data_IF_124882784425
#
_entry.id   IF_124882784425
#
_cell.length_a   1.000
_cell.length_b   1.000
_cell.length_c   1.000
_cell.angle_alpha   90.00
_cell.angle_beta   90.00
_cell.angle_gamma   90.00
#
_symmetry.space_group_name_H-M   'P 1'
#
loop_
_entity.id
_entity.type
_entity.pdbx_description
1 polymer ?
#
# COMPACT_ATOMS: atom_id res chain seq x y z
N UNK A 1 -9.51 -17.86 -4.07
CA UNK A 1 -9.55 -16.72 -5.44
C UNK A 1 -10.58 -15.27 -6.04
N UNK A 2 -11.06 -15.39 -4.90
CA UNK A 2 -11.67 -14.12 -4.43
C UNK A 2 -10.97 -13.16 -4.50
N UNK A 3 -9.61 -12.91 -4.10
CA UNK A 3 -8.51 -12.18 -4.50
C UNK A 3 -7.19 -12.06 -5.46
N UNK A 4 -7.62 -13.15 -6.48
CA UNK A 4 -6.64 -13.35 -7.30
C UNK A 4 -5.41 -14.57 -6.92
N UNK A 5 -5.82 -14.92 -5.80
CA UNK A 5 -4.57 -16.03 -4.72
C UNK A 5 -5.17 -17.77 -5.93
N UNK A 6 -3.82 -17.89 -6.47
CA UNK A 6 -4.57 -19.31 -7.14
C UNK A 6 -3.51 -20.67 -6.90
N UNK A 7 -3.68 -20.74 -5.56
CA UNK A 7 -2.90 -21.78 -4.74
C UNK A 7 -4.06 -22.44 -4.01
N UNK A 8 -3.18 -24.08 -3.83
CA UNK A 8 -4.13 -24.66 -2.74
C UNK A 8 -4.73 -24.49 -1.45
N UNK A 9 -5.75 -24.50 -0.41
CA UNK A 9 -5.45 -23.69 0.90
C UNK A 9 -5.74 -24.36 1.18
N UNK A 10 -4.85 -26.05 1.16
CA UNK A 10 -4.08 -26.70 2.40
C UNK A 10 -2.68 -26.79 2.24
N UNK A 11 -2.08 -25.50 1.17
CA UNK A 11 -0.42 -25.39 0.91
C UNK A 11 -0.13 -24.45 2.41
N UNK A 12 0.39 -25.22 2.62
CA UNK A 12 1.95 -24.50 3.62
C UNK A 12 2.09 -23.30 3.01
N UNK A 13 2.04 -22.04 3.80
CA UNK A 13 2.86 -20.44 3.85
C UNK A 13 4.13 -20.30 3.15
N UNK A 14 5.06 -21.11 3.92
CA UNK A 14 6.35 -21.24 3.56
C UNK A 14 6.64 -22.33 2.48
N UNK A 15 5.77 -22.74 1.61
CA UNK A 15 5.97 -23.32 0.41
C UNK A 15 5.20 -22.82 -0.91
N UNK A 16 4.54 -21.32 -1.00
CA UNK A 16 4.14 -20.31 -1.84
C UNK A 16 5.59 -19.77 -2.21
N UNK A 17 5.50 -18.95 -3.31
CA UNK A 17 6.62 -18.13 -4.14
C UNK A 17 6.43 -16.79 -3.02
N UNK A 18 7.17 -15.79 -3.23
CA UNK A 18 6.71 -14.06 -2.35
C UNK A 18 6.05 -13.61 -2.46
N UNK A 19 5.53 -13.83 -4.10
CA UNK A 19 3.85 -12.55 -3.97
C UNK A 19 2.88 -13.71 -3.24
N UNK A 20 2.27 -15.04 -3.20
CA UNK A 20 2.18 -15.37 -2.82
C UNK A 20 2.00 -15.36 -1.25
N UNK A 21 3.18 -15.55 -0.59
CA UNK A 21 2.81 -15.59 0.64
C UNK A 21 2.57 -13.99 0.77
N UNK A 22 2.69 -12.78 0.28
CA UNK A 22 2.48 -11.60 0.60
C UNK A 22 1.06 -11.45 0.78
N UNK A 23 0.53 -12.22 -0.67
CA UNK A 23 -0.99 -11.87 -0.74
C UNK A 23 -1.35 -12.70 0.80
N UNK A 24 -0.76 -13.63 0.78
CA UNK A 24 -2.07 -14.67 2.12
C UNK A 24 -1.44 -13.39 3.27
N UNK A 25 -0.49 -13.30 3.33
CA UNK A 25 -0.51 -12.21 4.90
C UNK A 25 -1.37 -10.79 4.64
N UNK A 26 -1.31 -10.64 3.37
CA UNK A 26 -2.31 -9.52 3.23
C UNK A 26 -4.18 -9.97 3.89
N UNK A 27 -4.39 -11.02 3.17
CA UNK A 27 -5.86 -11.51 3.01
C UNK A 27 -5.86 -12.05 4.76
N UNK A 28 -5.35 -12.35 5.37
CA UNK A 28 -5.01 -12.98 6.91
C UNK A 28 -5.35 -11.40 7.75
N UNK A 29 -4.80 -10.66 7.61
CA UNK A 29 -4.75 -9.20 8.14
C UNK A 29 -6.54 -8.80 8.07
N UNK A 30 -7.61 -9.01 7.14
CA UNK A 30 -8.65 -8.71 6.60
C UNK A 30 -9.60 -9.51 7.28
N UNK A 31 -9.39 -10.49 7.69
CA UNK A 31 -10.16 -11.93 8.67
C UNK A 31 -10.34 -11.22 10.23
N UNK A 32 -11.25 -11.88 10.81
CA UNK A 32 -11.81 -11.36 11.74
C UNK A 32 -11.89 -9.94 12.01
N UNK A 33 -12.98 -9.00 10.70
CA UNK A 33 -13.76 -8.26 11.05
C UNK A 33 -13.17 -6.77 10.93
N UNK A 34 -11.89 -6.95 10.66
CA UNK A 34 -11.00 -5.48 10.76
C UNK A 34 -11.67 -4.41 9.72
N UNK A 35 -11.94 -3.01 10.09
CA UNK A 35 -12.43 -2.49 9.74
C UNK A 35 -11.21 -1.42 9.10
N UNK A 36 -10.23 -1.67 9.60
CA UNK A 36 -8.79 -0.46 8.97
C UNK A 36 -7.74 -1.70 8.99
N UNK A 37 -6.82 -1.70 8.19
CA UNK A 37 -5.50 -2.59 7.82
C UNK A 37 -4.87 -1.58 7.46
N UNK A 38 -3.23 -1.81 8.26
CA UNK A 38 -1.84 -1.10 8.10
C UNK A 38 -1.27 -1.82 7.08
N UNK A 39 -1.27 -1.30 6.11
CA UNK A 39 -0.02 -2.17 5.28
C UNK A 39 1.65 -1.30 5.09
N UNK A 40 2.35 -1.89 6.10
CA UNK A 40 4.29 -1.13 5.87
C UNK A 40 4.52 -1.83 4.95
N UNK A 41 5.22 -0.96 3.73
CA UNK A 41 5.98 -1.01 2.21
C UNK A 41 5.83 -2.73 2.14
N UNK A 42 4.01 -2.62 1.34
CA UNK A 42 3.24 -4.11 1.09
C UNK A 42 4.46 -4.90 0.39
N UNK A 43 4.85 -3.78 -1.09
CA UNK A 43 5.42 -4.21 -1.72
C UNK A 43 7.26 -4.30 -2.04
N UNK A 44 7.23 -4.16 -1.14
CA UNK A 44 8.81 -4.36 -0.49
C UNK A 44 9.49 -5.65 -0.89
N UNK A 45 10.73 -5.54 -1.82
CA UNK A 45 11.17 -6.75 -2.37
C UNK A 45 10.48 -7.69 -2.98
N UNK A 46 8.96 -7.24 -3.29
CA UNK A 46 8.10 -7.68 -4.38
C UNK A 46 8.59 -7.57 -5.88
N UNK A 47 9.70 -7.97 -7.42
CA UNK A 47 9.38 -7.54 -8.34
C UNK A 47 8.93 -6.91 -8.72
N UNK A 48 8.97 -6.03 -9.95
CA UNK A 48 8.44 -4.57 -10.75
C UNK A 48 6.45 -5.18 -11.51
N UNK A 49 6.99 -6.32 -11.89
CA UNK A 49 6.36 -7.38 -12.98
C UNK A 49 5.32 -7.71 -11.80
N UNK A 50 5.36 -7.89 -10.68
CA UNK A 50 4.42 -8.64 -9.34
C UNK A 50 3.59 -7.51 -8.69
N UNK A 51 4.48 -6.42 -8.83
CA UNK A 51 3.90 -5.78 -7.67
C UNK A 51 2.28 -5.08 -8.17
N UNK A 52 2.12 -5.34 -9.14
CA UNK A 52 0.96 -4.51 -9.79
C UNK A 52 -0.74 -6.05 -9.03
N UNK A 53 -0.05 -7.03 -9.10
CA UNK A 53 -0.94 -8.51 -8.25
C UNK A 53 -0.93 -7.85 -6.93
N UNK A 54 -0.22 -7.09 -6.10
CA UNK A 54 -0.59 -6.80 -4.86
C UNK A 54 -1.46 -5.91 -4.88
N UNK A 55 -0.97 -4.63 -5.54
CA UNK A 55 -2.03 -3.43 -5.69
C UNK A 55 -3.18 -3.58 -5.75
N UNK A 56 -3.47 -4.46 -6.82
CA UNK A 56 -4.77 -4.24 -7.01
C UNK A 56 -5.71 -5.37 -6.00
N UNK A 57 -5.34 -6.71 -5.22
CA UNK A 57 -5.53 -7.22 -4.38
C UNK A 57 -5.96 -6.11 -3.12
N UNK A 58 -4.79 -5.01 -2.44
CA UNK A 58 -5.10 -3.77 -1.88
C UNK A 58 -6.36 -3.10 -2.14
N UNK A 59 -6.67 -3.04 -3.31
CA UNK A 59 -7.73 -1.87 -4.44
C UNK A 59 -8.93 -2.54 -3.57
N UNK A 60 -9.14 -3.84 -4.01
CA UNK A 60 -10.61 -5.10 -4.34
C UNK A 60 -10.51 -4.93 -2.32
N UNK A 61 -9.53 -5.36 -1.92
CA UNK A 61 -10.14 -4.68 -0.08
C UNK A 61 -10.44 -3.47 0.66
N UNK A 62 -10.07 -2.47 -0.10
CA UNK A 62 -10.46 -1.48 0.06
C UNK A 62 -12.01 -0.80 -0.59
N UNK A 63 -12.00 -1.43 -1.84
CA UNK A 63 -13.83 -1.48 -2.50
C UNK A 63 -14.34 -1.88 -2.24
N UNK A 64 -14.14 -3.00 -0.88
CA UNK A 64 -15.13 -3.88 0.20
C UNK A 64 -15.91 -3.38 1.27
N UNK A 65 -15.04 -2.00 0.97
CA UNK A 65 -15.34 -0.98 2.69
C UNK A 65 -14.00 -1.10 3.81
N UNK A 66 -13.41 -1.84 3.66
CA UNK A 66 -12.45 -1.84 4.75
C UNK A 66 -11.05 -0.64 4.10
N UNK A 67 -10.94 0.18 5.26
CA UNK A 67 -10.34 1.05 5.25
C UNK A 67 -8.59 1.00 5.45
N UNK A 68 -7.90 1.30 4.06
CA UNK A 68 -6.13 0.63 3.91
C UNK A 68 -5.52 2.14 4.56
N UNK A 69 -4.84 2.22 5.67
CA UNK A 69 -3.42 2.81 5.62
C UNK A 69 -2.43 2.12 5.21
N UNK A 70 -1.74 2.74 4.26
CA UNK A 70 -0.76 2.32 3.05
C UNK A 70 0.56 3.23 3.06
N UNK A 71 1.78 2.59 3.84
CA UNK A 71 2.73 3.28 4.03
C UNK A 71 4.02 3.00 2.93
N UNK A 72 4.78 3.85 2.09
CA UNK A 72 5.46 3.15 1.31
C UNK A 72 5.97 5.02 0.94
N UNK A 73 7.66 4.47 0.49
CA UNK A 73 8.21 5.47 0.39
C UNK A 73 8.31 5.40 -1.48
N UNK A 74 7.40 4.62 -1.78
CA UNK A 74 7.21 4.69 -3.28
C UNK A 74 6.54 5.31 -3.87
N UNK A 75 7.00 6.85 -4.61
CA UNK A 75 5.80 7.75 -4.87
C UNK A 75 4.88 7.19 -6.03
N UNK A 76 5.17 6.38 -6.96
CA UNK A 76 4.29 6.36 -8.21
C UNK A 76 3.08 5.17 -7.19
N UNK A 77 3.76 4.34 -6.64
CA UNK A 77 3.01 3.67 -5.87
C UNK A 77 1.41 4.23 -5.12
N UNK A 78 1.86 5.13 -4.17
CA UNK A 78 1.54 5.97 -3.76
C UNK A 78 0.49 6.69 -4.45
N UNK A 79 0.70 7.75 -5.74
CA UNK A 79 0.13 8.37 -6.62
C UNK A 79 -0.96 7.74 -7.53
N UNK A 80 -0.77 5.88 -7.74
CA UNK A 80 -1.49 5.40 -7.76
C UNK A 80 -2.81 4.89 -7.31
N UNK A 81 -2.23 4.37 -5.98
CA UNK A 81 -3.09 3.80 -5.35
C UNK A 81 -4.32 4.79 -3.94
N UNK A 82 -4.05 5.61 -3.88
CA UNK A 82 -4.05 6.55 -2.72
C UNK A 82 -5.21 7.61 -2.83
N UNK A 83 -5.97 7.57 -2.15
CA UNK A 83 -7.47 8.88 -2.17
C UNK A 83 -6.45 10.35 -1.37
N UNK A 84 -5.56 10.07 -0.40
CA UNK A 84 -5.25 10.76 0.32
C UNK A 84 -3.61 10.61 0.45
N UNK A 85 -3.10 11.50 0.51
CA UNK A 85 -1.86 11.03 1.08
C UNK A 85 -0.84 11.87 2.29
N UNK A 86 -0.54 11.80 3.47
CA UNK A 86 0.10 12.51 4.48
C UNK A 86 1.95 12.37 4.40
N UNK A 87 2.42 13.12 3.83
CA UNK A 87 3.80 13.41 4.13
C UNK A 87 4.43 13.64 5.23
N UNK A 88 5.42 12.44 5.58
CA UNK A 88 6.65 13.10 6.77
C UNK A 88 7.55 12.99 6.16
N UNK A 89 8.69 13.73 6.92
CA UNK A 89 10.13 14.21 6.54
C UNK A 89 10.05 14.16 8.07
N UNK A 90 11.48 13.91 8.33
CA UNK A 90 12.30 14.01 9.46
C UNK A 90 11.54 13.92 10.54
N UNK A 91 10.71 12.65 10.46
CA UNK A 91 9.24 12.66 12.02
C UNK A 91 8.37 13.77 12.15
N UNK A 92 8.18 14.32 10.71
CA UNK A 92 7.20 15.13 11.28
C UNK A 92 6.75 15.12 10.49
N UNK A 93 5.14 15.37 10.17
CA UNK A 93 3.66 15.71 9.71
C UNK A 93 4.46 17.28 8.89
N UNK A 94 4.29 17.36 7.06
CA UNK A 94 4.95 18.71 6.77
C UNK A 94 3.97 18.82 5.43
N UNK A 95 2.44 18.00 5.08
CA UNK A 95 1.46 18.00 4.76
C UNK A 95 0.75 16.76 4.04
N UNK A 96 -0.24 17.44 3.35
CA UNK A 96 -1.43 15.98 3.12
C UNK A 96 -2.15 16.67 1.70
N UNK A 97 -1.80 15.93 1.25
CA UNK A 97 -3.04 15.89 -0.41
C UNK A 97 -4.11 14.85 -0.82
N UNK A 98 -5.30 15.65 -1.58
CA UNK A 98 -6.21 15.03 -1.48
C UNK A 98 -6.46 14.69 -3.30
N UNK A 99 -7.02 13.38 -3.18
CA UNK A 99 -7.77 13.40 -4.54
C UNK A 99 -6.74 14.16 -5.80
N UNK A 100 -7.34 15.36 -6.94
CA UNK A 100 -6.81 15.66 -8.16
C UNK A 100 -5.34 16.38 -7.01
N UNK A 101 -5.31 16.72 -6.33
CA UNK A 101 -3.93 17.31 -5.85
C UNK A 101 -2.96 16.31 -5.80
N UNK A 102 -2.97 14.91 -5.88
CA UNK A 102 -2.07 14.04 -5.73
C UNK A 102 -1.44 13.74 -6.99
N UNK A 103 0.16 14.30 -7.08
CA UNK A 103 1.21 14.10 -8.27
C UNK A 103 2.38 14.32 -7.91
N UNK A 104 3.37 13.61 -8.53
CA UNK A 104 4.59 13.24 -7.83
C UNK A 104 5.33 14.67 -7.41
N UNK A 105 5.28 15.95 -8.51
CA UNK A 105 5.72 17.16 -8.41
C UNK A 105 5.15 17.33 -7.03
N UNK A 106 4.10 17.32 -6.73
CA UNK A 106 3.39 18.43 -5.33
C UNK A 106 3.44 17.71 -4.35
N UNK A 107 3.83 16.59 -4.48
CA UNK A 107 4.98 15.56 -3.41
C UNK A 107 6.09 15.95 -2.56
N UNK A 108 7.15 16.18 -3.97
CA UNK A 108 8.28 16.65 -4.15
C UNK A 108 8.27 18.12 -3.49
N UNK A 109 6.99 18.71 -4.04
CA UNK A 109 7.17 20.56 -3.22
C UNK A 109 6.74 20.48 -2.18
N UNK A 110 6.46 19.60 -1.60
CA UNK A 110 5.31 19.65 -0.10
C UNK A 110 6.92 19.07 1.14
N UNK A 111 7.45 18.03 0.29
CA UNK A 111 9.12 17.66 0.92
C UNK A 111 10.17 18.78 0.92
N UNK A 112 10.21 19.19 -0.14
CA UNK A 112 11.14 20.20 -0.44
C UNK A 112 10.84 21.76 0.89
N UNK A 113 9.91 21.69 0.84
CA UNK A 113 9.11 22.94 1.79
C UNK A 113 9.02 23.01 2.73
N UNK A 114 9.35 21.31 3.12
CA UNK A 114 9.39 20.80 4.60
C UNK A 114 10.34 20.97 5.05
N UNK A 115 11.35 20.73 4.30
CA UNK A 115 12.99 20.75 4.15
C UNK A 115 13.78 22.33 4.67
N UNK A 116 12.74 23.45 4.18
CA UNK A 116 13.37 24.67 3.96
C UNK A 116 12.72 25.31 5.40
N UNK A 117 11.74 25.22 5.88
CA UNK A 117 10.98 25.86 7.13
C UNK A 117 11.53 25.05 8.29
N UNK A 118 12.22 25.82 8.62
CA UNK A 118 13.00 25.33 9.85
C UNK A 118 11.97 25.90 11.12
#
# INVERSE_FOLDING_TARGET
RKYGLDVDPKEKVRNLNGVDQRKVNIIRAMHGGAKLIILDEPTRGIDVGAKGEIEELIKQISDSGISVLYISSELDELVRECDRIVILHDGRNVGELVNEEINSDAIMNVIASGQIDI
#
